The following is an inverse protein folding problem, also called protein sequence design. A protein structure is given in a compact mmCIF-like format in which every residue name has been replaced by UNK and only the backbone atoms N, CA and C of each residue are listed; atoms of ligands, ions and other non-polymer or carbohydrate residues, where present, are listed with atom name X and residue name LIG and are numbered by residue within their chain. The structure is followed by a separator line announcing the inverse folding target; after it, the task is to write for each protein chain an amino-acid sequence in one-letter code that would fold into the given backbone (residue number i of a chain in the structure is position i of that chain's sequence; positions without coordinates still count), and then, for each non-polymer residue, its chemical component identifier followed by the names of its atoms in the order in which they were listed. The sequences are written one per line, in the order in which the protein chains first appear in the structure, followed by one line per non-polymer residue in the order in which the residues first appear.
data_IF_463048624884
#
_entry.id   IF_463048624884
#
_cell.length_a   1.000
_cell.length_b   1.000
_cell.length_c   1.000
_cell.angle_alpha   90.00
_cell.angle_beta   90.00
_cell.angle_gamma   90.00
#
_symmetry.space_group_name_H-M   'P 1'
#
loop_
_entity.id
_entity.type
_entity.pdbx_description
1 polymer ?
#
# COMPACT_ATOMS: atom_id res chain seq x y z
N UNK A 1 -1.42 -3.12 12.78
CA UNK A 1 -0.41 -1.86 12.30
C UNK A 1 -1.29 -0.60 13.40
N UNK A 2 -0.66 -0.32 14.31
CA UNK A 2 -0.97 1.20 14.63
C UNK A 2 -1.48 2.15 13.62
N UNK A 3 -2.88 2.51 13.34
CA UNK A 3 -3.65 3.62 13.18
C UNK A 3 -2.41 5.49 13.14
N UNK A 4 -1.65 5.52 12.94
CA UNK A 4 -1.31 7.12 12.66
C UNK A 4 -2.77 7.84 12.40
N UNK A 5 -3.30 8.79 13.27
CA UNK A 5 -4.67 9.24 13.23
C UNK A 5 -4.34 11.46 12.86
N UNK A 6 -3.33 11.29 13.77
CA UNK A 6 -2.89 12.62 13.84
C UNK A 6 -1.18 13.19 13.69
N UNK A 7 -1.33 13.85 12.38
CA UNK A 7 -0.16 14.07 11.87
C UNK A 7 -0.38 15.92 11.44
N UNK A 8 0.98 16.23 11.85
CA UNK A 8 1.65 17.83 11.74
C UNK A 8 2.51 17.67 11.06
N UNK A 9 2.81 18.65 9.91
CA UNK A 9 3.85 18.68 8.64
C UNK A 9 4.50 19.70 9.41
N UNK A 10 5.70 19.74 10.39
CA UNK A 10 6.73 20.47 10.66
C UNK A 10 7.64 21.65 9.41
N UNK A 11 7.74 20.84 8.78
CA UNK A 11 8.91 21.47 7.78
C UNK A 11 8.96 20.12 6.28
N UNK A 12 8.96 20.66 5.16
CA UNK A 12 9.81 19.96 4.01
C UNK A 12 10.27 20.86 3.14
N UNK A 13 11.16 19.64 2.00
CA UNK A 13 11.89 20.19 1.42
C UNK A 13 11.92 18.89 -0.07
N UNK A 14 11.70 19.73 -1.18
CA UNK A 14 11.85 18.96 -2.48
C UNK A 14 13.01 18.93 -3.29
N UNK A 15 12.90 17.65 -4.01
CA UNK A 15 14.31 17.73 -4.69
C UNK A 15 13.82 17.35 -5.80
N UNK A 16 14.55 17.76 -7.30
CA UNK A 16 13.98 17.34 -8.43
C UNK A 16 15.32 16.30 -9.02
N UNK A 17 15.00 14.95 -9.08
CA UNK A 17 15.97 13.51 -9.46
C UNK A 17 15.42 13.68 -10.84
N UNK A 18 16.62 13.43 -11.87
CA UNK A 18 16.39 13.16 -13.25
C UNK A 18 17.21 12.49 -13.53
N UNK A 19 17.13 10.90 -13.95
CA UNK A 19 18.18 9.90 -14.44
C UNK A 19 19.05 10.64 -15.84
N UNK A 20 18.42 12.03 -16.99
CA UNK A 20 19.02 12.44 -17.56
C UNK A 20 20.17 14.22 -17.69
N UNK A 21 19.59 14.18 -16.05
CA UNK A 21 20.64 15.40 -15.63
C UNK A 21 22.13 14.60 -14.89
N UNK A 22 23.06 14.98 -15.22
CA UNK A 22 24.31 14.63 -14.92
C UNK A 22 24.37 14.46 -12.81
N UNK A 23 23.48 15.64 -12.44
CA UNK A 23 23.58 15.90 -10.92
C UNK A 23 22.10 15.73 -10.57
N UNK A 24 21.66 15.75 -9.24
CA UNK A 24 20.50 16.27 -8.86
C UNK A 24 19.98 18.01 -8.94
N UNK A 25 18.59 18.19 -8.85
CA UNK A 25 18.57 19.44 -8.80
C UNK A 25 18.46 19.42 -7.17
N UNK A 26 18.83 20.49 -6.05
CA UNK A 26 18.63 19.97 -4.42
C UNK A 26 18.13 21.35 -4.70
N UNK A 27 17.46 21.73 -3.55
CA UNK A 27 16.61 22.80 -3.28
C UNK A 27 17.21 23.06 -1.82
N UNK A 28 17.65 24.56 -1.87
CA UNK A 28 18.66 25.13 -0.89
C UNK A 28 17.58 25.62 0.13
N UNK A 29 16.67 25.57 0.23
CA UNK A 29 15.31 26.35 0.94
C UNK A 29 14.13 25.46 1.18
N UNK A 30 13.94 25.28 2.57
CA UNK A 30 12.63 24.66 3.05
C UNK A 30 11.44 25.23 1.86
N UNK A 31 10.12 24.49 1.91
CA UNK A 31 9.07 24.95 1.47
C UNK A 31 8.10 25.55 2.52
N UNK A 32 7.83 26.87 2.05
CA UNK A 32 7.16 27.43 2.60
C UNK A 32 5.57 27.01 2.52
N UNK A 33 5.25 26.56 4.01
CA UNK A 33 3.93 25.51 4.28
C UNK A 33 2.79 26.13 4.45
N UNK A 34 1.93 27.25 3.00
CA UNK A 34 0.91 27.64 2.91
C UNK A 34 -0.26 26.49 3.25
N UNK A 35 -1.80 26.87 3.57
CA UNK A 35 -2.61 26.06 3.97
C UNK A 35 -2.68 25.28 2.38
N UNK A 36 -2.39 25.38 1.74
CA UNK A 36 -2.65 24.64 -0.48
C UNK A 36 -1.47 23.88 -0.44
N UNK A 37 -0.03 24.35 0.20
CA UNK A 37 0.87 23.24 -0.16
C UNK A 37 0.73 22.67 1.07
N UNK A 38 0.56 22.95 2.47
CA UNK A 38 0.39 22.30 3.62
C UNK A 38 -0.91 20.70 3.36
N UNK A 39 -1.97 21.43 2.60
CA UNK A 39 -2.78 20.48 2.67
C UNK A 39 -2.33 19.25 1.49
N UNK A 40 -1.59 19.52 0.43
CA UNK A 40 -1.49 18.60 -0.78
C UNK A 40 -0.67 17.96 -0.07
N UNK A 41 0.68 18.27 0.70
CA UNK A 41 1.71 17.44 0.81
C UNK A 41 0.67 16.47 2.19
N UNK A 42 -0.03 16.74 3.07
CA UNK A 42 -0.88 15.88 3.75
C UNK A 42 -1.55 14.83 3.50
N UNK A 43 -2.12 15.27 2.27
CA UNK A 43 -2.88 14.27 1.91
C UNK A 43 -2.08 13.33 0.93
N UNK A 44 -0.78 13.65 0.78
CA UNK A 44 -0.07 12.38 0.49
C UNK A 44 0.79 11.23 1.39
N UNK A 45 0.94 12.22 2.58
CA UNK A 45 1.33 11.76 3.69
C UNK A 45 0.02 10.64 4.37
N UNK A 46 -0.76 10.87 3.81
CA UNK A 46 -2.11 10.53 4.88
C UNK A 46 -2.49 9.20 3.90
N UNK A 47 -2.05 9.01 2.30
CA UNK A 47 -2.39 7.63 1.80
C UNK A 47 -1.60 6.93 1.89
N UNK A 48 -0.24 7.43 1.94
CA UNK A 48 0.35 6.29 2.34
C UNK A 48 0.49 5.94 3.58
N UNK A 49 0.11 6.74 4.85
CA UNK A 49 -0.14 6.20 6.16
C UNK A 49 -1.15 5.26 6.13
N UNK A 50 -2.38 5.30 5.28
CA UNK A 50 -3.35 4.70 5.50
C UNK A 50 -3.75 3.63 4.30
N UNK A 51 -2.17 3.25 3.48
CA UNK A 51 -2.24 2.02 2.56
C UNK A 51 -2.13 0.79 3.16
N UNK A 52 -2.78 -0.42 2.53
CA UNK A 52 -2.79 -1.38 3.06
C UNK A 52 -1.37 -2.30 2.75
N UNK A 53 -0.43 -1.97 1.97
CA UNK A 53 0.56 -1.87 1.58
C UNK A 53 1.72 -1.51 2.47
N UNK A 54 1.48 -0.87 3.65
CA UNK A 54 2.57 -0.17 4.57
C UNK A 54 2.96 -0.82 5.40
N UNK A 55 4.13 -1.40 5.55
CA UNK A 55 5.05 -2.41 6.27
C UNK A 55 5.94 -2.13 8.02
N UNK A 56 5.91 -2.37 8.76
CA UNK A 56 7.02 -2.10 9.79
C UNK A 56 8.11 -2.47 9.15
N UNK A 57 9.20 -1.79 9.47
CA UNK A 57 10.62 -2.48 9.32
C UNK A 57 11.85 -2.11 10.38
N UNK A 58 12.94 -2.33 10.51
CA UNK A 58 13.82 -2.04 10.93
C UNK A 58 15.03 -1.72 10.28
N UNK A 59 16.45 -0.42 10.14
CA UNK A 59 17.27 -0.73 9.87
C UNK A 59 17.86 -1.73 10.06
N UNK A 60 19.25 -2.49 9.26
CA UNK A 60 20.17 -3.51 9.81
C UNK A 60 20.96 -3.12 10.26
N UNK A 61 21.57 -3.93 11.09
CA UNK A 61 22.64 -3.55 12.44
C UNK A 61 23.73 -2.73 11.81
N UNK A 62 24.16 -2.67 10.75
CA UNK A 62 25.09 -2.06 9.82
C UNK A 62 24.94 -0.64 10.05
N UNK A 63 25.68 0.34 10.03
CA UNK A 63 25.53 1.42 9.53
C UNK A 63 25.49 2.27 8.61
N UNK A 64 24.42 3.00 7.89
CA UNK A 64 24.01 3.06 6.65
C UNK A 64 23.64 4.73 6.50
N UNK A 65 23.72 5.17 5.46
CA UNK A 65 23.66 6.79 4.96
C UNK A 65 22.51 7.43 5.62
N UNK A 66 21.24 6.52 5.25
CA UNK A 66 19.93 6.98 5.18
C UNK A 66 19.80 6.76 7.09
N UNK A 67 19.82 5.38 7.49
CA UNK A 67 20.14 5.46 8.74
C UNK A 67 20.39 6.41 9.70
N UNK A 68 21.55 6.73 9.88
CA UNK A 68 22.51 7.68 10.42
C UNK A 68 22.25 9.35 9.99
N UNK A 69 22.11 9.64 9.05
CA UNK A 69 21.33 11.55 8.01
C UNK A 69 20.34 11.45 9.12
N UNK A 70 18.97 10.13 9.59
CA UNK A 70 17.99 10.57 9.68
C UNK A 70 17.90 10.17 11.28
N UNK A 71 18.89 9.57 12.18
CA UNK A 71 19.38 9.62 13.58
C UNK A 71 19.63 10.98 14.24
N UNK A 72 20.43 11.41 13.20
CA UNK A 72 21.32 12.66 13.43
C UNK A 72 20.25 14.24 13.08
N UNK A 73 19.07 13.99 12.21
CA UNK A 73 18.15 14.92 12.14
C UNK A 73 17.14 14.40 13.00
N UNK A 74 16.89 13.48 13.61
CA UNK A 74 15.90 13.32 14.75
C UNK A 74 16.25 13.63 15.79
N UNK A 75 17.49 13.22 16.23
CA UNK A 75 18.44 13.88 17.51
C UNK A 75 19.04 15.37 17.55
N UNK A 76 18.40 16.33 16.56
CA UNK A 76 18.42 17.50 16.38
C UNK A 76 19.43 17.89 16.11
N UNK A 77 20.99 16.89 15.62
CA UNK A 77 22.14 17.17 15.27
C UNK A 77 22.38 17.91 13.85
N UNK A 78 21.39 17.69 12.74
CA UNK A 78 21.93 18.39 11.83
C UNK A 78 20.28 19.01 11.52
N UNK A 79 20.20 19.80 10.59
CA UNK A 79 18.49 20.45 10.16
C UNK A 79 18.01 19.62 8.96
N UNK A 80 17.03 19.61 8.72
CA UNK A 80 15.95 19.00 7.63
C UNK A 80 17.16 19.42 6.47
N UNK A 81 17.74 20.20 5.76
CA UNK A 81 17.98 20.49 4.77
C UNK A 81 19.17 19.98 4.52
N UNK A 82 20.28 19.84 5.26
CA UNK A 82 21.37 18.98 5.16
C UNK A 82 20.39 17.44 5.22
N UNK A 83 19.64 17.18 6.08
CA UNK A 83 19.20 15.52 6.25
C UNK A 83 18.74 15.20 4.63
N UNK A 84 18.17 15.94 4.00
CA UNK A 84 17.16 15.99 2.76
C UNK A 84 18.12 16.01 1.78
N UNK A 85 19.33 16.65 1.64
CA UNK A 85 20.26 16.67 0.69
C UNK A 85 20.98 15.45 0.61
N UNK A 86 21.38 14.67 2.05
CA UNK A 86 21.88 13.85 2.01
C UNK A 86 20.68 12.41 1.55
N UNK A 87 20.16 12.65 1.87
CA UNK A 87 18.83 11.19 1.32
C UNK A 87 19.14 11.66 -0.27
N UNK A 88 18.57 12.86 -1.06
CA UNK A 88 18.65 12.94 -2.48
C UNK A 88 19.75 12.37 -2.76
N UNK A 89 21.13 12.55 -2.85
CA UNK A 89 22.09 12.88 -3.60
C UNK A 89 22.36 10.58 -3.40
N UNK A 90 22.05 10.46 -2.20
CA UNK A 90 21.74 8.89 -1.90
C UNK A 90 20.88 7.67 -3.01
N UNK A 91 19.99 8.68 -2.99
CA UNK A 91 18.86 7.87 -3.91
C UNK A 91 19.13 8.13 -5.34
N UNK A 92 20.19 9.11 -5.71
CA UNK A 92 20.20 9.83 -7.00
C UNK A 92 21.40 9.29 -7.50
N UNK A 93 22.41 8.58 -6.88
CA UNK A 93 23.02 7.75 -6.59
C UNK A 93 23.06 6.48 -6.98
N UNK A 94 21.40 5.87 -6.73
CA UNK A 94 21.27 4.66 -7.23
C UNK A 94 20.33 4.77 -8.15
N UNK A 95 19.70 5.75 -8.39
CA UNK A 95 19.14 6.38 -9.76
C UNK A 95 20.15 6.27 -11.16
N UNK A 96 21.24 6.37 -10.53
CA UNK A 96 22.59 6.57 -11.55
C UNK A 96 23.22 4.99 -11.96
N UNK A 97 23.11 4.26 -11.32
CA UNK A 97 23.44 2.59 -10.85
C UNK A 97 22.57 2.28 -11.71
N UNK A 98 21.05 1.90 -11.74
CA UNK A 98 19.99 1.62 -12.33
C UNK A 98 18.87 2.05 -13.17
N UNK A 99 19.05 2.11 -14.42
CA UNK A 99 18.32 2.92 -15.10
C UNK A 99 16.68 2.64 -15.46
N UNK A 100 16.50 1.70 -14.50
CA UNK A 100 14.96 1.54 -14.28
C UNK A 100 14.15 1.59 -12.93
N UNK A 101 14.96 2.58 -12.59
CA UNK A 101 14.99 3.57 -11.25
C UNK A 101 14.16 4.69 -11.79
N UNK A 102 13.26 5.12 -11.85
CA UNK A 102 12.58 6.55 -12.97
C UNK A 102 13.03 7.62 -12.46
N UNK A 103 12.64 8.63 -12.99
CA UNK A 103 13.03 10.27 -12.41
C UNK A 103 12.25 10.34 -11.28
N UNK A 104 11.92 10.86 -10.75
CA UNK A 104 11.47 11.44 -9.38
C UNK A 104 10.84 12.85 -9.03
N UNK A 105 10.14 13.43 -7.95
CA UNK A 105 10.20 14.37 -7.23
C UNK A 105 10.50 14.04 -5.59
N UNK A 106 11.59 13.82 -4.75
CA UNK A 106 11.60 13.49 -3.84
C UNK A 106 11.32 14.53 -2.36
N UNK A 107 10.43 14.09 -1.99
CA UNK A 107 10.15 14.75 -0.64
C UNK A 107 10.39 14.36 0.79
N UNK A 108 11.12 15.05 1.07
CA UNK A 108 11.79 14.47 2.73
C UNK A 108 11.02 15.53 3.43
N UNK A 109 10.31 14.95 4.28
CA UNK A 109 9.45 16.08 5.69
C UNK A 109 9.41 15.55 6.50
N UNK A 110 9.09 16.46 7.35
CA UNK A 110 8.88 16.61 9.18
C UNK A 110 8.30 16.32 9.42
N UNK A 111 7.72 15.08 10.01
CA UNK A 111 6.29 15.39 10.60
C UNK A 111 6.66 14.83 12.14
N UNK A 112 5.30 15.33 12.63
CA UNK A 112 4.72 14.71 14.22
C UNK A 112 3.72 13.96 13.97
N UNK A 113 3.55 13.42 15.22
CA UNK A 113 2.46 11.91 15.11
C UNK A 113 2.27 11.92 16.65
N UNK A 114 0.79 11.23 17.17
CA UNK A 114 0.66 10.79 18.37
C UNK A 114 1.77 10.17 18.92
N UNK A 115 2.24 9.18 17.99
CA UNK A 115 3.50 8.59 18.70
C UNK A 115 5.05 9.32 18.80
N UNK A 116 4.86 10.48 18.23
CA UNK A 116 6.32 11.08 18.30
C UNK A 116 6.29 11.79 17.21
N UNK A 117 7.88 12.15 16.63
CA UNK A 117 8.41 12.90 15.84
C UNK A 117 8.83 11.71 14.99
N UNK A 118 8.25 12.25 13.31
CA UNK A 118 8.91 11.36 11.99
C UNK A 118 9.65 12.16 11.62
N UNK A 119 10.97 11.46 10.22
CA UNK A 119 11.74 11.52 9.17
C UNK A 119 10.77 11.02 8.13
N UNK A 120 9.57 11.38 7.13
CA UNK A 120 9.33 11.03 5.93
C UNK A 120 9.86 11.49 4.81
N UNK A 121 10.40 10.34 3.90
CA UNK A 121 11.00 10.11 2.70
C UNK A 121 9.89 9.50 1.61
N UNK A 122 9.29 10.79 0.79
CA UNK A 122 8.52 10.28 -0.69
C UNK A 122 8.98 10.48 -2.01
N UNK A 123 8.93 8.79 -2.60
CA UNK A 123 9.29 9.62 -3.87
C UNK A 123 8.30 9.57 -4.72
N UNK A 124 8.00 10.62 -5.15
CA UNK A 124 6.88 10.92 -6.42
C UNK A 124 7.48 10.99 -7.53
N UNK A 125 7.40 9.51 -8.44
CA UNK A 125 7.41 9.55 -9.82
C UNK A 125 7.18 10.23 -10.62
N UNK A 126 7.45 10.50 -11.94
CA UNK A 126 6.80 11.55 -12.87
C UNK A 126 6.04 10.89 -13.35
N UNK A 127 4.93 11.72 -14.13
CA UNK A 127 3.83 11.62 -14.64
C UNK A 127 4.10 12.33 -15.76
N UNK A 128 3.89 11.51 -16.62
CA UNK A 128 3.76 12.33 -18.32
C UNK A 128 1.96 12.93 -18.13
N UNK A 129 1.49 13.81 -18.07
CA UNK A 129 0.50 14.73 -17.86
C UNK A 129 0.41 15.74 -19.77
N UNK A 130 -0.46 16.00 -20.02
CA UNK A 130 -0.76 16.91 -20.85
C UNK A 130 -1.07 18.45 -20.69
N UNK A 131 -0.70 19.43 -20.67
CA UNK A 131 -1.62 20.72 -20.94
C UNK A 131 -1.66 21.08 -22.79
N UNK A 132 -2.08 22.13 -22.72
CA UNK A 132 -2.74 23.38 -23.87
C UNK A 132 -1.67 24.05 -23.63
N UNK A 133 -0.79 24.55 -24.84
CA UNK A 133 -0.05 25.47 -25.21
C UNK A 133 -0.98 26.25 -26.38
N UNK A 134 -0.90 27.75 -25.94
CA UNK A 134 -1.70 28.50 -27.11
C UNK A 134 -0.68 29.18 -27.99
N UNK A 135 -0.92 29.55 -29.25
CA UNK A 135 0.46 29.87 -30.21
C UNK A 135 -0.49 30.64 -31.18
N UNK A 136 -0.16 32.09 -31.48
CA UNK A 136 -0.18 32.45 -32.60
C UNK A 136 0.00 32.18 -33.95
N UNK A 137 -0.48 31.92 -34.95
CA UNK A 137 0.04 31.81 -35.92
C UNK A 137 -0.90 32.63 -37.29
N UNK A 138 -0.46 33.76 -38.11
CA UNK A 138 -1.42 34.47 -39.40
C UNK A 138 -2.19 34.77 -38.22
N UNK A 139 -2.39 35.46 -36.86
CA UNK A 139 -3.37 36.25 -36.06
C UNK A 139 -4.75 35.54 -36.11
N UNK A 140 -4.70 33.84 -36.20
CA UNK A 140 -5.31 33.08 -35.90
C UNK A 140 -4.43 31.91 -34.54
N UNK A 141 -5.62 31.63 -33.54
CA UNK A 141 -5.06 31.14 -32.20
C UNK A 141 -5.16 29.79 -32.53
N UNK A 142 -3.61 29.03 -32.38
CA UNK A 142 -3.66 27.78 -32.42
C UNK A 142 -3.21 27.11 -31.55
N UNK A 143 -3.81 25.96 -30.38
CA UNK A 143 -4.05 25.29 -29.65
C UNK A 143 -3.21 24.04 -30.08
N UNK A 144 -2.03 23.80 -29.24
CA UNK A 144 -1.63 22.41 -29.15
C UNK A 144 -1.58 21.95 -28.02
N UNK A 145 -1.37 20.23 -27.94
CA UNK A 145 -1.25 19.81 -26.85
C UNK A 145 0.19 19.68 -26.39
N UNK A 146 0.94 19.76 -25.33
CA UNK A 146 2.36 19.84 -25.11
C UNK A 146 2.04 18.87 -23.67
N UNK A 147 2.87 17.99 -23.76
CA UNK A 147 3.54 16.63 -22.42
C UNK A 147 4.03 17.87 -21.51
N UNK A 148 3.38 17.85 -20.24
CA UNK A 148 4.22 18.15 -19.05
C UNK A 148 4.78 16.85 -18.36
N UNK A 149 6.20 16.95 -18.20
CA UNK A 149 7.05 15.30 -17.56
C UNK A 149 7.53 15.62 -16.11
N UNK A 150 7.39 16.89 -15.85
CA UNK A 150 8.06 17.46 -14.30
C UNK A 150 6.98 17.45 -13.34
N UNK A 151 5.49 17.37 -13.59
CA UNK A 151 4.59 17.72 -12.36
C UNK A 151 4.51 17.22 -11.66
N UNK A 152 3.97 17.66 -9.85
CA UNK A 152 4.11 16.99 -8.86
C UNK A 152 2.27 16.27 -9.15
N UNK A 153 2.05 15.08 -9.02
CA UNK A 153 1.13 14.45 -8.64
C UNK A 153 -0.06 14.79 -7.63
N UNK A 154 -1.09 15.37 -7.98
CA UNK A 154 -2.23 15.62 -6.74
C UNK A 154 -2.92 14.39 -6.54
N UNK A 155 -3.00 13.44 -7.06
CA UNK A 155 -3.73 12.37 -6.76
C UNK A 155 -3.53 10.91 -7.10
N UNK A 156 -2.21 10.96 -8.05
CA UNK A 156 -1.86 9.67 -7.89
C UNK A 156 -1.10 8.88 -6.69
N UNK A 157 -1.04 7.74 -6.44
CA UNK A 157 -0.97 6.73 -5.02
C UNK A 157 0.97 6.72 -5.29
N UNK A 158 1.22 7.50 -4.46
CA UNK A 158 2.96 7.36 -4.32
C UNK A 158 3.29 5.39 -3.77
N UNK A 159 3.90 4.94 -5.10
CA UNK A 159 4.52 4.17 -4.68
C UNK A 159 5.45 3.18 -3.37
N UNK A 160 6.37 4.06 -3.43
CA UNK A 160 7.91 3.58 -2.83
C UNK A 160 7.96 5.29 -1.58
N UNK A 161 8.04 5.03 -0.28
CA UNK A 161 7.59 5.97 0.73
C UNK A 161 8.21 5.05 1.84
N UNK A 162 9.13 6.43 3.05
CA UNK A 162 9.35 5.70 4.09
C UNK A 162 9.19 6.89 5.47
N UNK A 163 8.48 6.15 6.39
CA UNK A 163 8.68 7.13 7.58
C UNK A 163 9.67 6.59 8.80
N UNK A 164 10.30 7.29 9.84
CA UNK A 164 11.75 6.70 10.49
C UNK A 164 11.20 7.45 11.57
N UNK A 165 11.19 6.65 12.45
CA UNK A 165 11.12 7.11 13.90
C UNK A 165 12.84 7.15 14.48
N UNK A 166 12.89 7.94 15.74
CA UNK A 166 13.82 8.21 17.01
C UNK A 166 14.20 6.49 17.22
N UNK A 167 15.64 6.34 16.89
CA UNK A 167 15.45 4.66 17.74
C UNK A 167 15.85 4.92 19.15
N UNK A 168 14.98 3.51 19.57
CA UNK A 168 14.94 3.72 21.35
C UNK A 168 15.24 2.21 21.89
N UNK A 169 16.13 1.66 22.37
CA UNK A 169 15.62 0.81 23.15
C UNK A 169 14.25 0.10 22.89
N UNK A 170 14.44 -1.66 22.93
CA UNK A 170 13.05 -1.84 22.89
C UNK A 170 11.87 -1.62 22.10
N UNK A 171 12.35 -1.27 21.09
CA UNK A 171 11.40 -0.69 19.93
C UNK A 171 11.00 -1.86 19.13
N UNK A 172 9.89 -2.58 18.61
CA UNK A 172 9.77 -3.81 17.52
C UNK A 172 10.02 -3.36 16.18
N UNK A 173 9.76 -1.68 15.69
CA UNK A 173 10.16 -1.43 14.40
C UNK A 173 10.57 0.16 14.64
N UNK A 174 11.48 0.79 13.51
CA UNK A 174 11.97 2.17 13.78
C UNK A 174 11.69 2.71 12.21
N UNK A 175 11.25 1.97 11.18
CA UNK A 175 10.56 2.51 10.17
C UNK A 175 8.91 1.92 9.57
N UNK A 176 8.39 2.74 8.84
CA UNK A 176 6.86 2.16 7.97
C UNK A 176 7.37 2.55 7.05
N UNK A 177 7.34 1.34 5.88
CA UNK A 177 7.61 1.20 4.48
C UNK A 177 6.66 1.12 3.88
N UNK A 178 5.92 1.60 2.43
CA UNK A 178 5.72 1.25 1.38
C UNK A 178 6.70 1.32 0.32
N UNK A 179 7.16 -0.01 -0.41
CA UNK A 179 7.66 -0.42 -1.24
C UNK A 179 6.36 -1.53 -2.45
N UNK A 180 5.84 -0.94 -3.16
CA UNK A 180 5.45 -1.29 -4.12
C UNK A 180 6.02 -1.99 -5.13
N UNK A 181 6.58 -3.22 -4.94
CA UNK A 181 7.18 -3.84 -6.71
C UNK A 181 5.59 -4.05 -7.73
N UNK A 182 6.08 -3.52 -8.48
CA UNK A 182 4.98 -3.93 -10.09
C UNK A 182 5.50 -5.50 -10.52
N UNK A 183 4.63 -6.14 -10.16
CA UNK A 183 4.77 -7.56 -10.20
C UNK A 183 4.69 -7.58 -12.15
N UNK A 184 5.83 -7.95 -12.51
CA UNK A 184 5.69 -8.66 -14.15
C UNK A 184 7.47 -9.39 -13.85
N UNK A 185 6.97 -10.57 -14.26
CA UNK A 185 7.68 -11.55 -14.62
C UNK A 185 9.48 -10.95 -15.04
N UNK A 186 10.68 -11.57 -14.83
CA UNK A 186 11.60 -11.63 -15.26
C UNK A 186 12.63 -9.90 -14.97
N UNK A 187 13.17 -9.86 -13.94
CA UNK A 187 14.53 -9.81 -13.65
C UNK A 187 14.82 -8.86 -12.59
N UNK A 188 15.72 -9.84 -11.64
CA UNK A 188 16.22 -10.37 -10.50
C UNK A 188 16.71 -8.86 -9.88
N UNK A 189 16.98 -7.75 -10.61
CA UNK A 189 17.88 -6.49 -10.56
C UNK A 189 17.41 -5.28 -9.86
N UNK A 190 15.71 -4.91 -10.10
CA UNK A 190 15.33 -3.84 -9.70
C UNK A 190 13.92 -3.64 -8.71
N UNK A 191 13.66 -4.73 -8.23
CA UNK A 191 12.42 -4.85 -7.60
C UNK A 191 12.97 -4.44 -6.49
N UNK A 192 14.00 -4.78 -5.19
CA UNK A 192 13.68 -4.36 -3.42
C UNK A 192 14.89 -2.63 -3.27
N UNK A 193 14.87 -2.52 -4.51
CA UNK A 193 15.77 -1.68 -4.66
C UNK A 193 15.67 -0.30 -3.35
N UNK A 194 14.93 -0.03 -3.04
CA UNK A 194 13.85 1.08 -2.23
C UNK A 194 14.18 0.75 -0.54
N UNK A 195 14.17 -0.63 -0.47
CA UNK A 195 14.18 -1.57 1.36
C UNK A 195 15.11 -1.93 1.31
N UNK A 196 16.35 -2.54 0.34
CA UNK A 196 17.12 -3.41 0.73
C UNK A 196 18.45 -3.05 0.45
N UNK A 197 18.50 -1.80 -0.78
CA UNK A 197 19.86 -1.20 -0.98
C UNK A 197 19.77 0.61 -0.61
N UNK A 198 18.86 0.87 -0.38
CA UNK A 198 18.59 2.35 -0.37
C UNK A 198 18.57 2.51 0.59
N UNK A 199 17.29 2.57 1.84
CA UNK A 199 17.00 1.77 2.99
C UNK A 199 17.83 1.39 3.79
N UNK A 200 17.97 -0.34 3.19
CA UNK A 200 18.88 -1.11 3.90
C UNK A 200 18.44 -1.60 5.46
N UNK A 201 16.93 -1.70 5.08
CA UNK A 201 16.00 -2.41 6.34
C UNK A 201 15.45 -3.72 6.02
N UNK A 202 15.40 -4.57 7.19
CA UNK A 202 14.52 -5.50 6.96
C UNK A 202 13.20 -5.42 7.32
N UNK A 203 12.20 -5.96 6.93
CA UNK A 203 10.82 -5.62 6.85
C UNK A 203 10.10 -6.90 7.80
N UNK A 204 9.27 -6.39 8.45
CA UNK A 204 8.50 -7.36 10.03
C UNK A 204 7.59 -7.79 9.30
N UNK A 205 7.32 -8.92 9.47
CA UNK A 205 6.19 -9.75 9.43
C UNK A 205 5.51 -9.50 10.23
N UNK A 206 4.20 -8.84 9.97
CA UNK A 206 3.10 -8.45 11.26
C UNK A 206 1.55 -9.17 10.91
N UNK A 207 0.91 -10.13 12.02
CA UNK A 207 -0.22 -10.57 11.98
C UNK A 207 -1.34 -10.18 10.78
N UNK A 208 -1.28 -9.21 10.82
CA UNK A 208 -2.09 -7.91 9.84
C UNK A 208 -2.09 -8.50 8.31
N UNK A 209 -0.80 -8.54 8.08
CA UNK A 209 0.30 -9.04 6.67
C UNK A 209 -0.31 -10.25 6.29
N UNK A 210 0.32 -10.86 7.10
CA UNK A 210 0.38 -12.61 7.66
C UNK A 210 -1.37 -12.93 7.18
N UNK A 211 -2.28 -12.59 7.98
CA UNK A 211 -3.81 -12.74 7.59
C UNK A 211 -4.19 -12.54 6.54
N UNK A 212 -3.68 -11.32 5.93
CA UNK A 212 -4.01 -10.69 4.46
C UNK A 212 -3.62 -11.26 3.39
N UNK A 213 -2.07 -11.69 3.37
CA UNK A 213 -1.88 -12.59 2.27
C UNK A 213 -2.03 -14.02 2.31
N UNK A 214 -2.50 -14.48 3.07
CA UNK A 214 -3.01 -15.82 3.14
C UNK A 214 -4.48 -15.94 2.50
N UNK A 215 -5.39 -14.69 2.91
CA UNK A 215 -6.70 -14.72 2.48
C UNK A 215 -6.73 -14.17 0.99
N UNK A 216 -5.65 -13.61 0.35
CA UNK A 216 -5.36 -13.40 -0.86
C UNK A 216 -4.71 -14.48 -1.97
N UNK A 217 -3.63 -15.14 -0.87
CA UNK A 217 -3.56 -16.45 -1.52
C UNK A 217 -4.44 -17.97 -1.82
N UNK A 218 -5.46 -17.93 -0.95
CA UNK A 218 -6.32 -18.56 -1.08
C UNK A 218 -7.42 -18.09 -2.14
N UNK A 219 -8.04 -17.42 -2.22
CA UNK A 219 -8.66 -16.70 -3.51
C UNK A 219 -8.29 -16.27 -4.62
N UNK A 220 -7.12 -16.22 -5.02
CA UNK A 220 -6.11 -16.40 -5.56
C UNK A 220 -5.66 -18.02 -6.56
N UNK A 221 -5.37 -19.00 -5.74
CA UNK A 221 -5.54 -20.05 -5.92
C UNK A 221 -6.73 -20.86 -6.22
N UNK A 222 -8.06 -20.57 -5.49
CA UNK A 222 -9.28 -21.09 -5.82
C UNK A 222 -9.76 -20.53 -7.08
N UNK A 223 -9.59 -19.27 -7.22
CA UNK A 223 -9.83 -19.14 -8.96
C UNK A 223 -9.21 -19.26 -9.41
N UNK A 224 -7.84 -19.77 -9.59
CA UNK A 224 -6.99 -20.45 -10.68
C UNK A 224 -7.61 -21.91 -10.99
N UNK A 225 -7.69 -22.66 -9.87
CA UNK A 225 -7.94 -24.09 -10.25
C UNK A 225 -9.42 -24.69 -10.01
N UNK A 226 -10.39 -23.23 -9.34
CA UNK A 226 -11.73 -24.12 -9.19
C UNK A 226 -12.68 -22.95 -10.39
N UNK A 227 -12.14 -22.59 -11.74
CA UNK A 227 -13.09 -21.86 -12.36
C UNK A 227 -14.63 -22.15 -12.92
N UNK A 228 -14.69 -23.78 -12.43
CA UNK A 228 -15.68 -24.33 -13.50
C UNK A 228 -16.56 -25.10 -12.09
N UNK A 229 -16.30 -25.05 -10.99
CA UNK A 229 -16.84 -25.54 -9.95
C UNK A 229 -16.88 -24.56 -8.60
N UNK A 230 -17.77 -23.62 -8.99
CA UNK A 230 -18.81 -23.12 -8.07
C UNK A 230 -18.86 -23.16 -6.54
N UNK A 231 -19.60 -24.43 -6.77
CA UNK A 231 -19.73 -24.79 -5.30
C UNK A 231 -18.48 -25.07 -4.51
N UNK A 232 -17.39 -26.31 -5.33
CA UNK A 232 -16.31 -26.35 -3.77
C UNK A 232 -15.72 -24.87 -3.61
N UNK A 233 -15.26 -23.63 -4.91
CA UNK A 233 -15.14 -22.63 -4.71
C UNK A 233 -15.86 -21.27 -3.56
N UNK A 234 -16.77 -21.92 -3.32
CA UNK A 234 -18.14 -21.19 -2.07
C UNK A 234 -17.68 -22.28 -0.93
N UNK A 235 -17.58 -23.42 -0.99
CA UNK A 235 -16.93 -24.15 0.18
C UNK A 235 -15.88 -24.01 0.67
N UNK A 236 -14.57 -23.73 -0.17
CA UNK A 236 -13.24 -23.10 0.46
C UNK A 236 -13.28 -21.28 1.41
N UNK A 237 -14.33 -20.67 0.40
CA UNK A 237 -14.64 -19.21 1.13
C UNK A 237 -14.86 -19.49 2.23
N UNK A 238 -16.06 -20.49 2.60
CA UNK A 238 -16.53 -20.21 3.78
C UNK A 238 -15.91 -21.04 4.39
N UNK A 239 -15.01 -22.04 4.45
CA UNK A 239 -14.30 -22.78 5.43
C UNK A 239 -12.52 -21.78 5.95
N UNK A 240 -12.53 -20.75 4.47
CA UNK A 240 -11.24 -19.95 5.46
C UNK A 240 -11.40 -19.30 6.28
N UNK A 241 -12.86 -18.02 6.35
CA UNK A 241 -13.91 -17.27 7.17
C UNK A 241 -13.81 -18.34 8.18
N UNK A 242 -14.55 -19.43 8.14
CA UNK A 242 -14.36 -20.26 9.61
C UNK A 242 -13.17 -19.96 10.65
N UNK A 243 -12.12 -20.71 9.92
CA UNK A 243 -10.71 -21.12 10.88
C UNK A 243 -9.78 -20.09 10.81
N UNK A 244 -10.42 -18.58 9.75
CA UNK A 244 -9.74 -17.85 10.42
C UNK A 244 -10.28 -17.14 11.92
N UNK A 245 -11.81 -17.50 11.91
CA UNK A 245 -12.60 -16.65 13.28
C UNK A 245 -12.19 -17.47 14.66
N UNK A 246 -11.99 -19.04 14.06
CA UNK A 246 -11.76 -20.21 15.23
C UNK A 246 -10.51 -19.70 15.91
N UNK A 247 -9.33 -20.38 14.98
CA UNK A 247 -8.08 -20.19 15.42
C UNK A 247 -7.20 -18.92 15.74
N UNK A 248 -6.38 -18.66 16.16
CA UNK A 248 -5.38 -18.03 16.55
C UNK A 248 -4.07 -17.92 15.53
N UNK A 249 -3.92 -19.20 15.33
CA UNK A 249 -3.08 -20.08 14.64
C UNK A 249 -3.47 -20.75 13.44
N UNK A 250 -3.18 -21.01 11.86
CA UNK A 250 -3.58 -21.39 10.85
C UNK A 250 -1.78 -21.61 10.26
N UNK A 251 -2.16 -23.44 10.25
CA UNK A 251 -1.18 -24.57 9.69
C UNK A 251 -2.03 -24.61 8.20
N UNK A 252 -0.74 -24.45 7.18
CA UNK A 252 -1.50 -24.52 5.93
C UNK A 252 -1.71 -26.20 5.72
N UNK A 253 -1.16 -27.56 6.50
CA UNK A 253 -1.16 -28.49 5.76
C UNK A 253 -2.24 -29.07 6.89
N UNK A 254 -2.82 -28.82 8.12
CA UNK A 254 -3.73 -29.14 8.54
C UNK A 254 -5.19 -28.30 7.57
N UNK A 255 -4.88 -27.09 7.25
CA UNK A 255 -6.19 -26.31 6.52
C UNK A 255 -6.40 -27.17 5.17
N UNK A 256 -5.27 -27.43 4.69
CA UNK A 256 -5.50 -28.33 2.94
C UNK A 256 -6.25 -29.69 3.43
N UNK A 257 -5.93 -30.15 4.27
CA UNK A 257 -6.07 -31.43 4.82
C UNK A 257 -7.70 -31.75 5.04
N UNK A 258 -8.18 -30.72 5.40
CA UNK A 258 -9.54 -30.33 6.08
C UNK A 258 -10.97 -30.01 4.86
N UNK A 259 -9.91 -28.96 3.93
CA UNK A 259 -10.98 -28.63 3.15
C UNK A 259 -10.39 -28.91 1.55
N UNK A 260 -9.67 -29.82 1.39
CA UNK A 260 -9.45 -30.52 0.11
C UNK A 260 -9.68 -31.83 -0.01
N UNK A 261 -10.31 -32.77 -0.59
CA UNK A 261 -10.76 -33.47 -0.51
C UNK A 261 -9.33 -34.71 -1.30
N UNK A 262 -9.02 -34.54 -2.50
CA UNK A 262 -8.00 -35.05 -3.22
C UNK A 262 -6.38 -34.48 -2.81
N UNK A 263 -5.81 -35.60 -2.32
CA UNK A 263 -4.31 -35.42 -2.15
C UNK A 263 -3.22 -34.88 -3.53
N UNK A 264 -3.41 -34.84 -4.63
CA UNK A 264 -3.16 -33.89 -5.59
C UNK A 264 -3.55 -32.50 -5.69
N UNK A 265 -4.65 -31.81 -5.25
CA UNK A 265 -5.29 -30.71 -5.00
C UNK A 265 -4.67 -30.54 -3.44
N UNK A 266 -4.24 -30.95 -2.89
CA UNK A 266 -3.69 -30.90 -1.14
C UNK A 266 -1.93 -30.12 -1.63
N UNK A 267 -1.47 -31.03 -2.56
CA UNK A 267 -0.01 -31.18 -2.79
C UNK A 267 0.28 -29.98 -3.48
N UNK A 268 -0.74 -29.42 -4.44
CA UNK A 268 -0.64 -28.08 -5.36
C UNK A 268 -0.83 -26.93 -4.45
N UNK A 269 -2.11 -27.27 -3.51
CA UNK A 269 -2.39 -25.85 -2.71
C UNK A 269 -1.52 -26.08 -2.02
N UNK A 270 -0.53 -26.59 -1.20
CA UNK A 270 0.46 -26.35 0.30
C UNK A 270 1.65 -25.80 -0.60
N UNK A 271 1.63 -26.57 -2.31
CA UNK A 271 3.13 -26.13 -2.83
C UNK A 271 3.32 -24.61 -3.58
N UNK A 272 1.77 -24.35 -3.91
CA UNK A 272 1.41 -22.77 -4.27
C UNK A 272 1.76 -22.26 -2.79
N UNK A 273 1.33 -22.58 -1.77
CA UNK A 273 0.76 -21.73 -0.52
C UNK A 273 2.77 -21.06 0.01
N UNK A 274 3.26 -22.21 -0.10
CA UNK A 274 4.60 -22.68 0.40
C UNK A 274 5.91 -21.36 -0.71
N UNK A 275 5.39 -21.32 -2.37
CA UNK A 275 5.94 -20.36 -3.00
C UNK A 275 5.61 -19.02 -2.92
N UNK A 276 4.58 -18.37 -2.25
CA UNK A 276 4.27 -17.16 -1.23
C UNK A 276 5.02 -17.02 0.14
N UNK A 277 5.37 -17.78 0.66
CA UNK A 277 5.82 -17.62 2.09
C UNK A 277 5.28 -18.46 3.76
N UNK A 278 4.24 -18.89 2.73
CA UNK A 278 3.41 -19.12 3.58
C UNK A 278 3.21 -20.65 4.03
N UNK A 279 3.69 -20.89 5.25
CA UNK A 279 3.20 -22.30 6.02
C UNK A 279 2.26 -22.30 7.29
N UNK A 280 2.61 -21.40 8.07
CA UNK A 280 1.72 -20.89 9.40
C UNK A 280 1.87 -19.87 9.85
N UNK A 281 0.18 -19.08 9.85
CA UNK A 281 0.32 -17.55 10.31
C UNK A 281 -0.35 -17.77 11.97
N UNK A 282 -0.22 -16.44 12.37
CA UNK A 282 -0.90 -15.57 13.19
C UNK A 282 -2.37 -15.01 12.97
N UNK A 283 -2.82 -15.53 13.13
CA UNK A 283 -4.48 -14.46 12.88
C UNK A 283 -4.51 -12.82 13.31
N UNK A 284 -4.63 -11.87 12.59
CA UNK A 284 -5.12 -10.73 13.15
C UNK A 284 -6.34 -10.50 13.68
N UNK A 285 -7.29 -10.90 14.85
CA UNK A 285 -8.42 -11.00 14.70
C UNK A 285 -8.93 -9.24 14.58
N UNK A 286 -8.31 -8.51 14.72
CA UNK A 286 -9.14 -7.00 14.77
C UNK A 286 -8.95 -6.60 13.29
N UNK A 287 -7.87 -7.03 12.22
CA UNK A 287 -8.09 -6.71 11.25
C UNK A 287 -9.21 -8.02 10.00
N UNK A 288 -9.35 -8.96 10.65
CA UNK A 288 -9.93 -9.94 10.37
C UNK A 288 -11.34 -9.27 10.69
N UNK A 289 -11.83 -9.24 11.50
CA UNK A 289 -13.15 -8.99 11.95
C UNK A 289 -13.79 -7.52 11.30
N UNK A 290 -12.99 -6.17 10.88
CA UNK A 290 -13.02 -5.19 10.01
C UNK A 290 -13.28 -5.27 8.39
N UNK A 291 -12.59 -6.67 7.91
CA UNK A 291 -12.44 -7.11 6.88
C UNK A 291 -13.89 -8.32 6.55
N UNK A 292 -13.94 -8.77 7.13
CA UNK A 292 -15.33 -9.56 7.46
C UNK A 292 -16.28 -8.97 7.61
N UNK A 293 -16.20 -7.74 8.35
CA UNK A 293 -17.79 -7.00 8.91
C UNK A 293 -18.59 -6.52 7.57
N UNK A 294 -18.26 -6.42 6.34
CA UNK A 294 -19.04 -6.10 5.31
C UNK A 294 -18.88 -6.93 3.91
N UNK A 295 -19.26 -7.45 3.69
CA UNK A 295 -19.55 -8.46 2.42
C UNK A 295 -19.89 -7.15 1.04
N UNK A 296 -19.04 -7.36 -0.10
CA UNK A 296 -19.21 -6.98 -1.11
C UNK A 296 -19.56 -7.55 -2.01
N UNK A 297 -21.17 -7.36 -2.53
CA UNK A 297 -22.07 -8.07 -3.68
C UNK A 297 -21.73 -7.34 -5.01
N UNK A 298 -21.85 -7.91 -5.75
CA UNK A 298 -21.72 -7.65 -7.26
C UNK A 298 -23.00 -8.22 -7.70
N UNK A 299 -23.98 -7.93 -8.40
CA UNK A 299 -25.17 -8.07 -8.80
C UNK A 299 -24.86 -7.49 -10.38
N UNK A 300 -24.44 -8.33 -11.11
CA UNK A 300 -24.31 -8.43 -12.89
C UNK A 300 -23.51 -7.51 -13.27
N UNK A 301 -23.36 -6.17 -14.15
CA UNK A 301 -22.15 -5.78 -14.18
C UNK A 301 -22.29 -4.33 -14.08
N UNK A 302 -23.29 -4.08 -12.83
CA UNK A 302 -23.76 -2.78 -13.00
C UNK A 302 -24.13 -2.08 -11.66
N UNK A 303 -24.21 -3.07 -10.65
CA UNK A 303 -24.90 -2.89 -9.16
C UNK A 303 -23.75 -3.54 -8.13
N UNK A 304 -23.58 -2.48 -7.10
CA UNK A 304 -22.45 -2.99 -6.23
C UNK A 304 -23.25 -3.05 -4.94
N UNK A 305 -23.68 -3.88 -3.43
CA UNK A 305 -23.97 -3.92 -2.55
C UNK A 305 -22.80 -3.96 -1.66
N UNK A 306 -22.52 -3.05 -0.79
CA UNK A 306 -21.93 -3.38 0.39
C UNK A 306 -22.55 -3.13 1.71
N UNK A 307 -22.93 -4.86 2.40
CA UNK A 307 -23.63 -5.35 3.41
C UNK A 307 -22.75 -5.69 4.67
N UNK A 308 -23.53 -5.51 5.78
CA UNK A 308 -22.24 -6.00 6.86
C UNK A 308 -22.84 -7.31 7.26
N UNK A 309 -22.35 -8.79 7.51
CA UNK A 309 -22.21 -9.84 7.64
C UNK A 309 -23.70 -9.70 8.43
N UNK A 310 -23.90 -9.33 9.25
CA UNK A 310 -25.12 -8.98 10.53
C UNK A 310 -26.14 -8.84 9.90
N UNK A 311 -26.36 -7.90 8.66
CA UNK A 311 -27.49 -7.33 7.93
C UNK A 311 -27.73 -7.98 7.37
N UNK A 312 -26.89 -9.31 6.67
CA UNK A 312 -26.98 -9.71 5.45
C UNK A 312 -27.80 -11.27 5.89
N UNK A 313 -27.54 -11.94 7.07
CA UNK A 313 -27.54 -12.77 7.70
C UNK A 313 -28.94 -12.83 8.47
N UNK A 314 -29.33 -11.49 8.81
CA UNK A 314 -30.61 -10.79 9.60
C UNK A 314 -31.77 -10.96 8.34
N UNK A 315 -32.87 -11.94 8.46
CA UNK A 315 -34.02 -12.31 7.46
C UNK A 315 -34.70 -10.55 7.43
N UNK A 316 -34.87 -10.14 8.28
CA UNK A 316 -35.76 -8.83 9.03
C UNK A 316 -34.99 -7.70 8.50
N UNK A 317 -33.69 -7.32 7.75
CA UNK A 317 -32.62 -6.36 6.98
C UNK A 317 -32.54 -7.07 5.58
N UNK A 318 -31.85 -8.31 5.56
CA UNK A 318 -31.71 -8.29 4.26
C UNK A 318 -32.49 -10.05 3.71
N UNK A 319 -32.76 -9.85 2.21
CA UNK A 319 -33.84 -11.10 2.17
C UNK A 319 -33.43 -11.88 0.68
N UNK A 320 -32.89 -12.74 0.19
CA UNK A 320 -32.67 -13.34 -1.39
C UNK A 320 -33.89 -14.23 -1.16
N UNK A 321 -34.67 -14.15 -2.48
CA UNK A 321 -35.87 -15.24 -2.97
C UNK A 321 -35.36 -15.55 -4.40
N UNK A 322 -35.50 -16.91 -4.33
CA UNK A 322 -35.32 -17.75 -5.75
C UNK A 322 -37.19 -17.40 -6.79
N UNK A 323 -36.59 -17.12 -7.55
CA UNK A 323 -38.01 -17.23 -8.29
C UNK A 323 -38.51 -18.29 -9.17
N UNK A 324 -37.84 -19.29 -9.29
CA UNK A 324 -37.67 -20.92 -9.81
C UNK A 324 -37.29 -20.80 -11.01
N UNK A 325 -37.48 -19.74 -12.09
CA UNK A 325 -37.41 -19.02 -13.29
C UNK A 325 -35.67 -18.80 -13.39
N UNK A 326 -35.00 -19.61 -12.54
CA UNK A 326 -33.40 -19.12 -12.51
C UNK A 326 -33.07 -17.25 -12.32
N UNK A 327 -33.83 -16.26 -12.13
CA UNK A 327 -33.88 -15.16 -11.64
C UNK A 327 -33.82 -15.24 -9.70
N UNK A 328 -33.14 -14.02 -9.39
CA UNK A 328 -33.07 -14.18 -7.96
C UNK A 328 -33.47 -12.42 -7.73
N UNK A 329 -34.40 -12.91 -6.79
CA UNK A 329 -34.91 -11.19 -5.90
C UNK A 329 -34.36 -11.18 -4.53
N UNK A 330 -33.29 -9.62 -4.73
CA UNK A 330 -32.89 -9.25 -3.44
C UNK A 330 -34.06 -8.63 -2.84
N UNK A 331 -33.99 -8.43 -1.38
CA UNK A 331 -34.83 -7.50 -0.56
C UNK A 331 -34.23 -6.94 0.53
N UNK A 332 -34.48 -5.33 0.49
CA UNK A 332 -33.97 -4.69 1.72
C UNK A 332 -35.10 -4.58 2.42
N UNK A 333 -35.12 -5.10 3.77
CA UNK A 333 -36.14 -4.58 4.45
C UNK A 333 -35.91 -3.53 6.07
N UNK A 334 -36.87 -3.17 6.41
CA UNK A 334 -37.28 -2.65 7.52
C UNK A 334 -35.75 -0.96 7.75
N UNK A 335 -35.71 0.00 6.75
CA UNK A 335 -34.95 1.03 6.62
C UNK A 335 -36.01 1.82 7.34
N UNK A 336 -35.08 2.70 8.45
CA UNK A 336 -35.43 3.68 8.86
C UNK A 336 -35.08 4.98 8.11
N UNK A 337 -33.69 4.75 7.52
CA UNK A 337 -33.33 6.40 7.11
C UNK A 337 -32.61 5.97 5.80
N UNK A 338 -32.41 6.69 5.00
CA UNK A 338 -31.49 6.79 3.86
C UNK A 338 -31.14 8.12 3.13
N UNK A 339 -29.63 8.28 2.79
CA UNK A 339 -28.94 9.30 2.49
C UNK A 339 -28.38 8.86 1.44
N UNK A 340 -28.66 9.82 0.71
CA UNK A 340 -27.66 9.90 -0.92
C UNK A 340 -26.18 10.58 -0.38
N UNK A 341 -25.30 9.64 -0.74
CA UNK A 341 -23.75 9.71 -0.55
C UNK A 341 -22.70 10.48 -1.35
#
# INVERSE_FOLDING_TARGET
MDKIRDISINEAVLHVLDNNSDEPILNNYKIVLNDEVYKFILSHIERILKDNDLKYALFKESSTVIRETSQEYLNGQIDLLQASNCVANKLFSFMKSDINIPSCNLFVVSISTEYGPMLGILKLDYIRQYTHEINFIDDNVVINITPITTGLPATKKVQKAAFIRPICNDQEYNLLVLDKVKSKKSDEYGTDYFTEKFLECLLIDNDRDNTRVFMNAVENWTRSNLKEDAVKAEEIRSFIKSELRENEEIDIYNFASKVLPFEESKKDFIAYMQANDIERIKVDKEYLEKRLSRLKLKIDSDIEISITEEAYRDINRFGIQNNGDGSITFMIKNVDRYVEK
#
